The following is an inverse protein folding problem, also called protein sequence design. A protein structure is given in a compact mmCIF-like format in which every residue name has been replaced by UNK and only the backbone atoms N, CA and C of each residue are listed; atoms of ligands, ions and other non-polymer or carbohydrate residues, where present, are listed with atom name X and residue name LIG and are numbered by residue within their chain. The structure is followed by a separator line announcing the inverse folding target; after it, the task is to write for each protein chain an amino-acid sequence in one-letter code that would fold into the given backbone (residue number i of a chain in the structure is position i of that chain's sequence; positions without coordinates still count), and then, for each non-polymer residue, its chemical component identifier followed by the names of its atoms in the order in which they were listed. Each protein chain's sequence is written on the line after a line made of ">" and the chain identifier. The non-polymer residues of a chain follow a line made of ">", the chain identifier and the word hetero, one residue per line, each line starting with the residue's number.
data_IF_941782082712
#
_entry.id   IF_941782082712
#
_cell.length_a   1.000
_cell.length_b   1.000
_cell.length_c   1.000
_cell.angle_alpha   90.00
_cell.angle_beta   90.00
_cell.angle_gamma   90.00
#
_symmetry.space_group_name_H-M   'P 1'
#
loop_
_entity.id
_entity.type
_entity.pdbx_description
1 polymer ?
#
# COMPACT_ATOMS: atom_id res chain seq x y z
N UNK A 1 18.21 -39.54 -46.90
CA UNK A 1 17.91 -37.82 -46.51
C UNK A 1 17.95 -38.27 -45.25
N UNK A 2 18.86 -37.90 -44.03
CA UNK A 2 18.84 -38.74 -43.38
C UNK A 2 18.67 -36.90 -41.74
N UNK A 3 17.59 -36.66 -41.61
CA UNK A 3 17.54 -35.26 -40.23
C UNK A 3 18.44 -35.75 -39.15
N UNK A 4 19.21 -34.81 -39.00
CA UNK A 4 20.15 -34.98 -37.95
C UNK A 4 18.99 -34.36 -36.92
N UNK A 5 18.97 -34.95 -35.75
CA UNK A 5 18.24 -34.27 -34.41
C UNK A 5 19.31 -33.52 -33.64
N UNK A 6 19.18 -32.30 -33.59
CA UNK A 6 19.79 -31.05 -33.49
C UNK A 6 19.91 -31.49 -31.64
N UNK A 7 20.07 -32.03 -30.67
CA UNK A 7 20.05 -32.15 -29.31
C UNK A 7 20.63 -30.72 -28.82
N UNK A 8 19.53 -30.01 -28.18
CA UNK A 8 19.80 -28.59 -27.41
C UNK A 8 20.23 -29.25 -25.98
N UNK A 9 21.72 -28.47 -26.15
CA UNK A 9 22.73 -28.78 -25.01
C UNK A 9 22.56 -28.05 -23.89
N UNK A 10 21.32 -27.10 -23.68
CA UNK A 10 21.40 -26.07 -22.48
C UNK A 10 20.49 -26.59 -21.56
N UNK A 11 21.27 -26.59 -20.21
CA UNK A 11 20.83 -26.99 -18.79
C UNK A 11 19.72 -27.03 -18.54
N UNK A 12 18.51 -27.59 -18.23
CA UNK A 12 17.53 -27.88 -18.18
C UNK A 12 17.20 -26.96 -16.43
N UNK A 13 17.72 -26.04 -16.21
CA UNK A 13 17.61 -25.51 -15.38
C UNK A 13 17.17 -24.09 -15.40
N UNK A 14 17.88 -23.75 -16.73
CA UNK A 14 17.28 -22.38 -17.54
C UNK A 14 16.49 -21.97 -18.83
N UNK A 15 15.95 -23.43 -18.22
CA UNK A 15 13.67 -23.06 -18.89
C UNK A 15 13.20 -22.92 -17.99
N UNK A 16 13.03 -21.53 -17.45
CA UNK A 16 12.30 -20.80 -16.10
C UNK A 16 11.15 -20.55 -17.34
N UNK A 17 9.78 -20.69 -16.78
CA UNK A 17 8.71 -20.68 -17.67
C UNK A 17 8.48 -19.02 -17.59
N UNK A 18 9.29 -18.21 -17.01
CA UNK A 18 9.42 -16.68 -17.10
C UNK A 18 9.81 -16.11 -18.67
N UNK A 19 10.53 -16.98 -19.83
CA UNK A 19 11.31 -16.80 -20.83
C UNK A 19 10.30 -17.19 -22.10
N UNK A 20 9.23 -18.00 -21.50
CA UNK A 20 7.99 -17.94 -22.52
C UNK A 20 6.97 -17.20 -22.40
N UNK A 21 6.46 -16.03 -23.16
CA UNK A 21 5.72 -14.68 -23.07
C UNK A 21 4.27 -15.59 -23.11
N UNK A 22 3.78 -16.00 -21.85
CA UNK A 22 3.09 -16.43 -22.13
C UNK A 22 1.84 -15.50 -22.07
N UNK A 23 0.56 -15.61 -22.79
CA UNK A 23 -0.28 -14.48 -22.61
C UNK A 23 -1.01 -14.07 -21.26
N UNK A 24 -0.33 -12.92 -21.03
CA UNK A 24 -0.97 -12.53 -19.07
C UNK A 24 -1.90 -12.46 -19.70
N UNK A 25 -2.99 -12.88 -18.61
CA UNK A 25 -4.99 -12.98 -18.72
C UNK A 25 -5.24 -11.33 -18.26
N UNK A 26 -6.22 -10.96 -18.95
CA UNK A 26 -6.49 -9.85 -19.18
C UNK A 26 -6.90 -9.39 -17.34
N UNK A 27 -5.98 -8.45 -17.32
CA UNK A 27 -6.47 -7.87 -15.63
C UNK A 27 -6.95 -6.47 -15.82
N UNK A 28 -7.72 -5.49 -14.83
CA UNK A 28 -8.23 -3.95 -14.76
C UNK A 28 -7.28 -3.68 -15.16
N UNK A 29 -6.98 -2.64 -15.97
CA UNK A 29 -5.74 -1.32 -15.65
C UNK A 29 -5.80 -1.10 -13.70
N UNK A 30 -4.81 -1.43 -13.28
CA UNK A 30 -3.83 -0.59 -11.94
C UNK A 30 -4.34 1.04 -12.39
N UNK A 31 -5.03 1.74 -11.86
CA UNK A 31 -5.59 2.97 -12.07
C UNK A 31 -4.21 3.85 -11.49
N UNK A 32 -3.37 3.42 -10.77
CA UNK A 32 -2.42 3.66 -9.74
C UNK A 32 -1.06 2.50 -9.95
N UNK A 33 -0.49 2.87 -11.43
CA UNK A 33 0.72 2.43 -11.59
C UNK A 33 1.94 2.95 -10.61
N UNK A 34 2.94 2.49 -10.79
CA UNK A 34 4.41 3.48 -9.69
C UNK A 34 5.20 2.66 -10.18
N UNK A 35 6.71 3.48 -10.50
CA UNK A 35 7.53 2.92 -10.60
C UNK A 35 8.43 1.99 -9.18
N UNK A 36 8.99 1.05 -9.11
CA UNK A 36 9.61 0.21 -7.85
C UNK A 36 10.24 1.29 -7.29
N UNK A 37 9.66 1.27 -5.87
CA UNK A 37 10.30 1.78 -4.71
C UNK A 37 12.07 1.25 -4.74
N UNK A 38 13.06 2.13 -4.19
CA UNK A 38 14.25 1.63 -4.03
C UNK A 38 14.20 1.10 -2.93
N UNK A 39 15.41 0.58 -2.21
CA UNK A 39 15.22 -0.39 -1.37
C UNK A 39 15.61 0.23 -0.19
N UNK A 40 14.46 -0.32 0.78
CA UNK A 40 14.19 0.08 1.98
C UNK A 40 12.84 1.71 2.21
N UNK A 41 12.59 1.57 0.90
CA UNK A 41 11.42 2.77 0.67
C UNK A 41 10.32 2.19 0.45
N UNK A 42 8.82 2.66 0.25
CA UNK A 42 7.85 2.63 0.45
C UNK A 42 6.86 3.69 -1.10
N UNK A 43 6.61 3.66 -2.04
CA UNK A 43 5.62 4.39 -2.22
C UNK A 43 4.12 4.16 -2.21
N UNK A 44 3.96 5.80 -2.02
CA UNK A 44 2.45 5.57 -1.77
C UNK A 44 1.70 6.96 -2.91
N UNK A 45 0.16 7.18 -3.46
CA UNK A 45 -0.04 8.15 -4.07
C UNK A 45 -0.94 8.70 -3.13
N UNK A 46 -0.39 10.09 -2.75
CA UNK A 46 -0.87 11.40 -1.75
C UNK A 46 -2.36 11.73 -2.70
N UNK A 47 -2.93 12.26 -2.04
CA UNK A 47 -4.21 13.21 -2.89
C UNK A 47 -3.73 14.40 -2.14
N UNK A 48 -3.96 15.19 -3.88
CA UNK A 48 -3.46 16.53 -3.74
C UNK A 48 -4.48 17.32 -4.29
N UNK A 49 -5.76 16.95 -4.62
CA UNK A 49 -6.50 17.33 -5.35
C UNK A 49 -8.50 16.92 -4.69
N UNK A 50 -9.11 17.96 -4.19
CA UNK A 50 -10.34 17.36 -3.95
C UNK A 50 -10.93 17.89 -4.69
N UNK A 51 -12.14 17.54 -5.87
CA UNK A 51 -12.96 17.96 -6.35
C UNK A 51 -12.90 19.60 -6.92
N UNK A 52 -12.06 19.68 -7.90
CA UNK A 52 -11.20 20.77 -8.42
C UNK A 52 -10.38 21.47 -7.68
N UNK A 53 -10.30 21.61 -5.97
CA UNK A 53 -9.54 22.31 -5.54
C UNK A 53 -8.22 21.07 -4.70
N UNK A 54 -7.17 22.20 -4.89
CA UNK A 54 -5.84 21.87 -4.26
C UNK A 54 -6.09 21.66 -2.59
N UNK A 55 -5.69 20.45 -2.18
CA UNK A 55 -5.53 19.84 -1.21
C UNK A 55 -4.06 19.96 -0.31
N UNK A 56 -3.70 21.20 -0.74
CA UNK A 56 -2.68 21.86 0.29
C UNK A 56 -2.44 21.32 1.70
N UNK A 57 -3.76 21.06 2.82
CA UNK A 57 -3.68 20.88 4.16
C UNK A 57 -3.28 19.25 4.25
N UNK A 58 -3.65 18.59 2.95
CA UNK A 58 -3.05 16.80 3.08
C UNK A 58 -1.52 16.90 2.69
N UNK A 59 -1.24 17.37 1.74
CA UNK A 59 0.42 17.54 0.91
C UNK A 59 1.20 18.19 2.01
N UNK A 60 0.34 18.96 2.52
CA UNK A 60 1.57 19.86 3.86
C UNK A 60 1.92 18.62 5.05
N UNK A 61 0.69 18.05 5.56
CA UNK A 61 1.00 17.06 6.40
C UNK A 61 1.92 16.01 6.54
N UNK A 62 1.17 15.55 4.94
CA UNK A 62 2.50 14.40 4.16
C UNK A 62 3.75 14.58 4.52
N UNK A 63 4.06 15.84 3.96
CA UNK A 63 5.66 16.12 3.75
C UNK A 63 5.83 16.16 5.03
N UNK A 64 5.26 16.90 6.02
CA UNK A 64 5.70 17.06 7.55
C UNK A 64 5.91 15.77 8.35
N UNK A 65 5.47 14.60 7.77
CA UNK A 65 5.25 13.20 8.50
C UNK A 65 6.52 12.06 7.80
N UNK A 66 7.02 13.19 6.87
CA UNK A 66 8.35 12.42 6.09
C UNK A 66 8.37 11.71 4.83
N UNK A 67 6.94 12.24 4.01
CA UNK A 67 6.69 11.73 2.99
C UNK A 67 7.75 12.51 1.81
N UNK A 68 8.40 12.60 0.88
CA UNK A 68 9.35 12.60 -0.01
C UNK A 68 8.26 12.99 -1.56
N UNK A 69 8.56 13.61 -2.29
CA UNK A 69 7.45 13.82 -3.22
C UNK A 69 8.40 12.85 -4.47
N UNK A 70 8.25 12.21 -5.35
CA UNK A 70 8.93 11.01 -6.22
C UNK A 70 9.12 12.07 -7.73
N UNK A 71 10.14 12.51 -8.20
CA UNK A 71 10.18 13.37 -9.45
C UNK A 71 10.28 12.20 -10.78
N UNK A 72 10.01 12.53 -11.84
CA UNK A 72 9.98 12.02 -13.05
C UNK A 72 11.52 11.90 -13.15
N UNK A 73 12.58 12.36 -12.69
CA UNK A 73 13.84 12.55 -12.90
C UNK A 73 14.49 11.30 -12.52
N UNK A 74 14.64 10.57 -11.15
CA UNK A 74 14.89 9.58 -10.37
C UNK A 74 14.36 8.67 -11.20
N UNK A 75 13.35 8.17 -12.09
CA UNK A 75 13.39 7.10 -13.26
C UNK A 75 12.83 7.86 -14.68
N UNK A 76 13.82 7.49 -14.82
CA UNK A 76 13.46 8.12 -16.76
C UNK A 76 13.29 7.12 -17.32
N UNK A 77 13.30 5.23 -16.73
CA UNK A 77 12.84 4.39 -17.35
C UNK A 77 11.14 4.06 -17.25
N UNK A 78 10.77 4.68 -16.33
CA UNK A 78 9.31 4.34 -16.19
C UNK A 78 8.27 5.51 -16.51
N UNK A 79 7.38 5.47 -17.76
CA UNK A 79 6.69 5.81 -18.46
C UNK A 79 5.38 5.95 -17.13
N UNK A 80 5.21 7.41 -16.85
CA UNK A 80 4.16 7.39 -16.01
C UNK A 80 2.98 8.98 -16.03
N UNK A 81 2.12 9.12 -15.80
CA UNK A 81 1.52 10.38 -15.78
C UNK A 81 2.27 11.23 -14.91
N UNK A 82 2.37 12.79 -15.12
CA UNK A 82 3.16 13.55 -14.52
C UNK A 82 2.89 15.23 -14.21
N UNK A 83 2.81 15.72 -13.20
CA UNK A 83 2.39 17.09 -13.47
C UNK A 83 2.91 17.65 -14.23
N UNK A 84 2.30 18.47 -15.12
CA UNK A 84 3.13 19.35 -16.12
C UNK A 84 3.46 20.80 -15.96
N UNK A 85 2.16 20.98 -14.35
CA UNK A 85 1.95 22.46 -14.27
C UNK A 85 1.91 22.94 -13.06
N UNK A 86 1.95 24.11 -12.42
CA UNK A 86 2.08 24.18 -11.12
C UNK A 86 2.90 23.84 -10.09
N UNK A 87 2.76 23.98 -8.75
CA UNK A 87 4.02 23.74 -7.45
C UNK A 87 3.93 22.63 -8.06
N UNK A 88 3.83 21.33 -7.94
CA UNK A 88 4.51 19.97 -8.28
C UNK A 88 4.82 19.31 -9.66
N UNK A 89 5.21 20.63 -10.52
CA UNK A 89 5.46 20.03 -11.84
C UNK A 89 6.78 19.35 -11.55
N UNK A 90 6.82 18.27 -12.41
CA UNK A 90 7.88 17.14 -12.45
C UNK A 90 7.63 16.12 -11.97
N UNK A 91 6.64 16.09 -10.80
CA UNK A 91 6.12 14.77 -10.27
C UNK A 91 5.52 13.83 -10.78
N UNK A 92 5.46 12.25 -10.21
CA UNK A 92 4.34 11.22 -11.09
C UNK A 92 3.04 12.07 -10.59
N UNK A 93 2.27 12.16 -11.09
CA UNK A 93 0.92 12.59 -10.88
C UNK A 93 -0.25 12.21 -11.40
N UNK A 94 -1.25 11.34 -10.95
CA UNK A 94 -2.94 10.90 -11.56
C UNK A 94 -4.29 11.28 -10.99
N UNK A 95 -4.81 12.19 -12.34
CA UNK A 95 -6.23 12.73 -11.49
C UNK A 95 -6.33 13.14 -9.87
N UNK A 96 -5.30 13.88 -9.68
CA UNK A 96 -5.22 14.96 -8.60
C UNK A 96 -4.38 14.17 -7.25
N UNK A 97 -4.23 13.10 -7.79
CA UNK A 97 -2.96 12.57 -6.99
C UNK A 97 -1.77 12.54 -7.34
N UNK A 98 -0.74 12.75 -6.74
CA UNK A 98 0.77 12.75 -6.36
C UNK A 98 1.32 11.60 -5.72
N UNK A 99 2.32 11.15 -6.14
CA UNK A 99 3.41 10.23 -5.77
C UNK A 99 4.36 10.41 -4.54
N UNK A 100 4.40 9.92 -3.70
CA UNK A 100 5.46 10.00 -2.53
C UNK A 100 6.35 8.99 -2.36
N UNK A 101 7.51 8.99 -1.52
CA UNK A 101 8.00 7.69 -1.19
C UNK A 101 8.41 8.11 0.88
N UNK A 102 8.12 7.09 1.43
CA UNK A 102 8.40 7.39 2.93
C UNK A 102 9.65 5.76 3.35
N UNK A 103 10.98 6.15 4.25
CA UNK A 103 11.28 5.10 4.41
C UNK A 103 10.75 4.36 5.42
N UNK A 104 10.69 1.97 5.21
CA UNK A 104 10.12 1.82 5.57
C UNK A 104 10.20 1.77 6.68
N UNK A 105 10.90 2.04 8.26
CA UNK A 105 11.63 2.38 9.29
C UNK A 105 10.24 3.40 9.89
N UNK A 106 10.48 4.30 9.49
CA UNK A 106 9.26 5.50 9.94
C UNK A 106 7.81 4.92 9.35
N UNK A 107 7.85 3.96 8.03
CA UNK A 107 6.01 3.81 8.11
C UNK A 107 5.69 2.57 9.45
N UNK A 108 6.84 1.77 9.44
CA UNK A 108 6.78 0.98 10.85
C UNK A 108 6.40 1.71 12.01
N UNK A 109 7.13 2.44 12.51
CA UNK A 109 7.19 3.40 13.72
C UNK A 109 5.68 3.85 14.22
N UNK A 110 5.52 4.67 12.71
CA UNK A 110 3.92 5.10 12.10
C UNK A 110 3.12 4.41 12.10
N UNK A 111 3.19 3.15 12.23
CA UNK A 111 2.07 2.13 12.00
C UNK A 111 1.86 1.60 13.53
N UNK A 112 2.77 1.52 14.46
CA UNK A 112 3.14 1.26 15.76
C UNK A 112 1.88 2.18 16.78
N UNK A 113 2.63 3.70 16.69
CA UNK A 113 2.01 4.74 17.13
C UNK A 113 0.21 4.46 16.91
N UNK A 114 -0.36 4.79 15.63
CA UNK A 114 -1.67 4.67 15.65
C UNK A 114 -2.55 3.35 16.03
N UNK A 115 -1.39 2.05 15.77
CA UNK A 115 -1.93 0.74 16.61
C UNK A 115 -1.98 0.86 17.89
N UNK A 116 -1.46 1.38 18.52
CA UNK A 116 -1.05 2.30 20.14
C UNK A 116 -2.18 3.11 20.58
N UNK A 117 -2.32 3.61 19.87
CA UNK A 117 -3.41 5.18 20.38
C UNK A 117 -5.15 4.12 19.69
N UNK A 118 -5.15 3.45 18.72
CA UNK A 118 -6.34 2.35 18.71
C UNK A 118 -6.76 1.63 19.85
N UNK A 119 -5.44 0.83 20.30
CA UNK A 119 -5.27 -0.03 21.68
C UNK A 119 -6.33 1.03 22.91
N UNK A 120 -5.36 2.28 23.24
CA UNK A 120 -5.64 2.89 24.34
C UNK A 120 -6.97 3.29 24.13
N UNK A 121 -7.72 3.44 23.13
CA UNK A 121 -8.92 3.95 22.85
C UNK A 121 -9.92 2.71 23.16
N UNK A 122 -9.54 1.98 22.55
CA UNK A 122 -10.30 0.38 23.09
C UNK A 122 -10.53 -0.21 24.35
N UNK A 123 -9.11 0.41 25.18
CA UNK A 123 -9.61 0.37 26.74
C UNK A 123 -10.23 0.95 27.58
N UNK A 124 -10.16 2.44 27.18
CA UNK A 124 -10.62 3.03 27.40
C UNK A 124 -11.94 3.00 27.66
N UNK A 125 -12.44 2.61 26.46
CA UNK A 125 -14.60 2.48 26.40
C UNK A 125 -14.13 0.93 26.99
N UNK A 126 -13.47 0.08 27.67
CA UNK A 126 -13.65 -1.01 28.00
C UNK A 126 -13.89 -0.92 30.17
N UNK A 127 -12.87 0.69 30.16
CA UNK A 127 -12.75 1.12 31.46
C UNK A 127 -13.75 1.71 31.73
N UNK A 128 -14.57 2.45 30.97
CA UNK A 128 -15.77 3.23 31.30
C UNK A 128 -16.66 2.05 31.41
N UNK A 129 -17.01 1.14 30.26
CA UNK A 129 -17.98 0.38 30.52
C UNK A 129 -17.68 -0.58 31.82
N UNK A 130 -16.68 -0.66 32.28
CA UNK A 130 -16.24 -1.73 34.01
C UNK A 130 -17.07 -0.59 35.00
N UNK A 131 -16.90 0.47 34.71
CA UNK A 131 -17.34 1.44 35.46
C UNK A 131 -18.39 1.45 35.72
N UNK A 132 -19.51 1.36 34.20
CA UNK A 132 -20.90 1.79 34.12
C UNK A 132 -21.62 0.70 34.63
N UNK A 133 -20.55 -0.70 34.34
CA UNK A 133 -21.05 -2.17 34.77
C UNK A 133 -20.66 -2.37 36.65
N UNK A 134 -20.60 -1.47 37.27
CA UNK A 134 -19.93 -1.55 38.79
C UNK A 134 -21.37 -1.88 39.72
N UNK A 135 -22.89 -1.60 38.98
CA UNK A 135 -23.90 -2.01 39.62
C UNK A 135 -24.91 -2.56 39.09
N UNK A 136 -25.28 -3.53 39.90
CA UNK A 136 -25.71 -4.95 39.72
C UNK A 136 -26.99 -5.06 39.18
N UNK A 137 -27.72 -3.57 38.82
CA UNK A 137 -29.03 -3.32 38.58
C UNK A 137 -29.31 -2.94 36.98
N UNK A 138 -28.46 -2.17 36.79
CA UNK A 138 -28.13 -1.81 35.40
C UNK A 138 -26.75 -2.23 34.40
N UNK A 139 -26.63 -3.66 34.27
CA UNK A 139 -25.36 -3.97 33.55
C UNK A 139 -25.76 -4.04 32.06
N UNK A 140 -24.71 -3.77 31.40
CA UNK A 140 -24.44 -3.35 30.30
C UNK A 140 -23.86 -4.76 29.68
N UNK A 141 -24.56 -5.96 28.70
CA UNK A 141 -23.64 -7.14 28.50
C UNK A 141 -21.83 -6.62 28.40
N UNK A 142 -21.39 -7.60 28.67
CA UNK A 142 -19.69 -7.71 28.35
C UNK A 142 -19.70 -7.95 26.97
N UNK A 143 -18.12 -7.33 26.46
CA UNK A 143 -18.05 -6.79 25.36
C UNK A 143 -17.52 -8.54 25.00
N UNK A 144 -17.98 -9.66 23.85
CA UNK A 144 -17.57 -10.55 23.48
C UNK A 144 -16.37 -10.43 22.74
N UNK A 145 -15.09 -10.03 23.06
CA UNK A 145 -13.44 -9.96 22.09
C UNK A 145 -13.48 -11.23 21.59
N UNK A 146 -14.11 -11.65 20.66
CA UNK A 146 -13.15 -12.65 20.04
C UNK A 146 -12.61 -12.28 18.74
N UNK A 147 -11.22 -12.40 18.78
CA UNK A 147 -9.86 -12.09 18.17
C UNK A 147 -9.83 -13.26 16.90
N UNK A 148 -10.20 -14.41 17.12
CA UNK A 148 -9.71 -15.52 16.55
C UNK A 148 -11.01 -15.60 15.18
N UNK A 149 -10.31 -15.14 13.95
CA UNK A 149 -11.14 -15.33 12.99
C UNK A 149 -10.50 -16.91 12.27
N UNK A 150 -11.41 -17.54 12.10
CA UNK A 150 -11.70 -19.31 12.05
C UNK A 150 -11.69 -18.91 10.18
N UNK A 151 -10.48 -19.12 9.81
CA UNK A 151 -11.11 -19.05 7.96
C UNK A 151 -10.65 -21.04 7.90
N UNK A 152 -11.90 -21.34 6.85
CA UNK A 152 -11.83 -22.23 6.51
C UNK A 152 -12.40 -23.58 7.49
N UNK A 153 -14.03 -23.90 7.73
CA UNK A 153 -14.57 -24.67 7.66
C UNK A 153 -13.46 -26.30 6.73
N UNK A 154 -13.80 -27.54 7.06
CA UNK A 154 -13.57 -28.23 6.29
C UNK A 154 -14.08 -28.35 4.99
N UNK A 155 -13.23 -28.39 3.79
CA UNK A 155 -13.59 -28.97 2.61
C UNK A 155 -13.70 -30.26 2.44
N UNK A 156 -15.27 -30.75 2.02
CA UNK A 156 -16.07 -32.13 1.73
C UNK A 156 -15.46 -32.07 -0.02
#
# INVERSE_FOLDING_TARGET
>A
MTEQTKIDRAPRANKTREKQAVRKPWAPPSVLDAPPAPDGYTHRWIRAETRGFDDQKNVSSKLREGWELVRKDEYPDFEGPVVESGKYSGVFGQGGLILARMPLETVAERTEHFRRRSQDQIDAVDHDMMRENSHSTMTINKPDRQSRVTFGGPKK
#
